data_IF_303692420384
#
_entry.id   IF_303692420384
#
_cell.length_a   1.000
_cell.length_b   1.000
_cell.length_c   1.000
_cell.angle_alpha   90.00
_cell.angle_beta   90.00
_cell.angle_gamma   90.00
#
_symmetry.space_group_name_H-M   'P 1'
#
loop_
_entity.id
_entity.type
_entity.pdbx_description
1 polymer ?
#
# COMPACT_ATOMS: atom_id res chain seq x y z
N UNK A 1 -1.98 -23.84 -7.83
CA UNK A 1 -1.58 -22.96 -8.24
C UNK A 1 -0.47 -21.67 -8.60
N UNK A 2 -1.58 -21.20 -9.80
CA UNK A 2 -1.07 -19.80 -10.26
C UNK A 2 -2.03 -19.09 -9.31
N UNK A 3 -2.70 -19.56 -9.17
CA UNK A 3 -3.82 -18.86 -8.26
C UNK A 3 -3.42 -18.08 -6.79
N UNK A 4 -3.21 -19.42 -6.41
CA UNK A 4 -2.47 -19.25 -4.75
C UNK A 4 -1.22 -18.50 -4.84
N UNK A 5 -0.45 -18.45 -5.60
CA UNK A 5 0.74 -17.31 -5.93
C UNK A 5 0.16 -16.20 -5.77
N UNK A 6 -0.53 -15.52 -6.94
CA UNK A 6 -1.27 -14.60 -7.01
C UNK A 6 -2.30 -13.40 -5.85
N UNK A 7 -2.56 -14.85 -5.10
CA UNK A 7 -3.30 -14.70 -3.84
C UNK A 7 -1.90 -14.24 -2.42
N UNK A 8 -1.34 -14.91 -2.80
CA UNK A 8 -0.11 -14.68 -1.68
C UNK A 8 0.59 -13.63 -1.84
N UNK A 9 0.68 -12.84 -3.45
CA UNK A 9 1.32 -11.55 -3.80
C UNK A 9 0.28 -10.79 -3.53
N UNK A 10 -0.50 -10.82 -2.91
CA UNK A 10 -1.71 -9.44 -2.96
C UNK A 10 -1.15 -9.41 -1.32
N UNK A 11 -1.28 -9.95 -0.52
CA UNK A 11 -1.46 -9.66 0.99
C UNK A 11 -0.03 -9.54 0.99
N UNK A 12 1.02 -9.55 0.36
CA UNK A 12 2.42 -9.20 0.91
C UNK A 12 2.88 -7.81 0.03
N UNK A 13 1.88 -8.04 -1.00
CA UNK A 13 2.45 -6.27 -1.55
C UNK A 13 1.08 -5.37 -0.87
N UNK A 14 0.06 -5.64 -0.41
CA UNK A 14 -0.37 -5.41 1.04
C UNK A 14 0.38 -4.38 2.06
N UNK A 15 1.42 -5.78 2.71
CA UNK A 15 1.97 -5.35 3.93
C UNK A 15 3.09 -4.00 3.22
N UNK A 16 3.94 -4.94 2.19
CA UNK A 16 4.87 -3.35 1.31
C UNK A 16 4.46 -2.15 1.30
N UNK A 17 3.36 -1.82 0.70
CA UNK A 17 2.72 -0.67 0.08
C UNK A 17 2.33 -0.09 1.96
N UNK A 18 1.62 -1.12 2.55
CA UNK A 18 1.32 -0.41 4.00
C UNK A 18 2.12 0.19 4.29
N UNK A 19 3.13 -0.36 4.82
CA UNK A 19 4.58 0.20 5.70
C UNK A 19 5.21 1.33 4.69
N UNK A 20 5.42 0.94 3.34
CA UNK A 20 6.22 2.33 2.96
C UNK A 20 5.02 3.54 3.03
N UNK A 21 3.70 3.17 3.00
CA UNK A 21 2.58 4.75 2.87
C UNK A 21 2.76 5.04 4.40
N UNK A 22 3.05 3.86 5.41
CA UNK A 22 2.56 4.38 6.82
C UNK A 22 4.05 5.43 6.47
N UNK A 23 5.10 4.85 6.53
CA UNK A 23 6.33 5.69 6.74
C UNK A 23 6.85 6.67 5.42
N UNK A 24 5.79 7.12 5.01
CA UNK A 24 5.70 7.88 3.58
C UNK A 24 6.41 9.38 3.85
N UNK A 25 5.51 9.93 4.78
CA UNK A 25 5.66 11.15 5.21
C UNK A 25 7.58 11.55 6.31
N UNK A 26 7.60 10.12 7.03
CA UNK A 26 9.25 10.27 7.47
C UNK A 26 10.30 10.29 6.72
N UNK A 27 10.00 9.28 5.52
CA UNK A 27 10.78 8.95 4.56
C UNK A 27 10.73 10.04 3.87
N UNK A 28 9.91 10.86 3.55
CA UNK A 28 9.89 11.96 2.60
C UNK A 28 10.31 13.13 2.81
N UNK A 29 9.99 13.20 4.54
CA UNK A 29 11.36 14.23 5.37
C UNK A 29 12.73 14.08 5.41
N UNK A 30 12.88 12.74 5.64
CA UNK A 30 14.75 12.21 5.44
C UNK A 30 15.14 12.82 4.23
N UNK A 31 14.42 12.15 2.83
CA UNK A 31 14.82 12.78 2.35
C UNK A 31 14.84 13.95 1.44
N UNK A 32 14.15 14.88 1.75
CA UNK A 32 14.01 16.03 1.69
C UNK A 32 15.45 16.66 2.56
N UNK A 33 15.31 16.09 4.20
CA UNK A 33 16.45 17.45 4.81
C UNK A 33 17.81 16.73 4.22
N UNK A 34 18.24 15.16 3.95
CA UNK A 34 19.82 14.74 3.54
C UNK A 34 20.07 15.29 2.18
N UNK A 35 18.82 15.58 0.97
CA UNK A 35 18.57 15.59 -0.27
C UNK A 35 19.51 17.31 -0.04
N UNK A 36 19.00 18.15 0.78
CA UNK A 36 19.05 19.56 1.11
C UNK A 36 20.80 19.42 1.33
N UNK A 37 21.39 18.66 2.47
CA UNK A 37 22.63 18.54 2.66
C UNK A 37 23.28 18.26 1.31
N UNK A 38 23.37 17.30 0.90
CA UNK A 38 24.07 16.74 0.21
C UNK A 38 23.93 17.31 -1.13
N UNK A 39 22.99 17.38 -1.91
CA UNK A 39 23.13 17.88 -3.68
C UNK A 39 23.40 19.19 -3.47
N UNK A 40 23.32 20.44 -2.39
CA UNK A 40 23.38 21.56 -2.51
C UNK A 40 22.58 22.36 -3.84
N UNK A 41 21.86 21.99 -4.40
CA UNK A 41 21.06 22.54 -5.57
C UNK A 41 20.09 22.09 -5.28
N UNK A 42 18.64 23.47 -5.32
CA UNK A 42 17.30 22.74 -4.89
C UNK A 42 16.55 22.31 -5.82
N UNK A 43 17.14 22.55 -7.37
CA UNK A 43 16.50 20.92 -8.64
C UNK A 43 16.55 19.87 -8.43
N UNK A 44 18.33 19.74 -7.90
CA UNK A 44 18.24 17.88 -7.89
C UNK A 44 17.36 17.50 -6.49
N UNK A 45 17.38 18.30 -5.32
CA UNK A 45 16.29 18.17 -4.49
C UNK A 45 14.98 17.88 -4.78
N UNK A 46 14.70 18.89 -5.48
CA UNK A 46 13.27 18.76 -6.28
C UNK A 46 12.84 17.26 -7.01
N UNK A 47 13.96 16.89 -8.05
CA UNK A 47 13.19 15.91 -8.41
C UNK A 47 13.76 14.62 -7.75
N UNK A 48 14.35 14.29 -6.40
CA UNK A 48 13.92 13.71 -5.93
C UNK A 48 12.89 13.17 -5.13
N UNK A 49 12.61 14.60 -4.61
CA UNK A 49 11.37 14.58 -3.60
C UNK A 49 10.33 14.14 -4.58
N UNK A 50 10.50 14.58 -5.84
CA UNK A 50 8.82 14.24 -7.07
C UNK A 50 9.31 12.74 -7.50
N UNK A 51 10.14 12.32 -7.08
CA UNK A 51 10.35 10.94 -8.11
C UNK A 51 9.70 9.72 -6.83
N UNK A 52 10.01 10.32 -5.36
CA UNK A 52 9.49 9.48 -4.35
C UNK A 52 8.21 9.62 -3.96
N UNK A 53 7.55 11.09 -4.47
CA UNK A 53 6.33 11.30 -4.26
C UNK A 53 5.25 10.48 -5.25
N UNK A 54 6.32 10.38 -6.59
CA UNK A 54 5.38 9.32 -7.76
C UNK A 54 5.45 8.10 -7.21
N UNK A 55 6.54 7.35 -6.69
CA UNK A 55 6.60 6.47 -6.37
C UNK A 55 5.40 5.92 -5.10
N UNK A 56 5.33 6.77 -4.33
CA UNK A 56 4.17 6.68 -3.01
C UNK A 56 2.90 6.54 -4.01
N UNK A 57 2.22 7.54 -4.57
CA UNK A 57 1.52 7.66 -5.42
C UNK A 57 0.94 6.44 -6.19
N UNK A 58 1.88 5.94 -6.75
CA UNK A 58 1.89 4.10 -7.60
C UNK A 58 1.10 3.63 -6.49
N UNK A 59 1.78 3.45 -5.25
CA UNK A 59 1.60 2.51 -3.93
C UNK A 59 -0.23 3.03 -3.97
N UNK A 60 -0.81 3.76 -3.73
CA UNK A 60 -2.18 4.47 -3.70
C UNK A 60 -2.49 4.02 -4.49
N UNK A 61 -2.96 3.57 -6.00
CA UNK A 61 -2.97 3.62 -7.08
C UNK A 61 -3.32 1.96 -7.23
N UNK A 62 -2.41 1.24 -6.51
CA UNK A 62 -1.77 -0.40 -6.49
C UNK A 62 -2.33 -0.75 -5.47
N UNK A 63 -3.03 -0.14 -4.57
CA UNK A 63 -3.97 -0.42 -3.60
C UNK A 63 -5.29 -0.66 -3.71
N UNK A 64 -5.65 0.50 -4.44
CA UNK A 64 -7.00 0.30 -4.85
C UNK A 64 -7.39 -0.55 -5.68
N UNK A 65 -6.42 -1.00 -6.74
CA UNK A 65 -6.72 -1.45 -8.19
C UNK A 65 -6.65 -3.08 -7.30
N UNK A 66 -5.30 -3.02 -6.17
CA UNK A 66 -6.41 -4.77 -5.53
C UNK A 66 -7.09 -4.78 -4.88
N UNK A 67 -7.61 -3.92 -4.21
CA UNK A 67 -8.71 -4.13 -3.60
C UNK A 67 -9.92 -4.17 -4.40
N UNK A 68 -9.96 -3.26 -5.13
CA UNK A 68 -11.00 -3.67 -6.42
C UNK A 68 -11.08 -4.95 -7.21
N UNK A 69 -9.63 -5.48 -7.43
CA UNK A 69 -9.38 -6.76 -7.91
C UNK A 69 -9.88 -8.12 -6.59
N UNK A 70 -9.77 -7.60 -5.71
CA UNK A 70 -10.92 -9.01 -4.47
C UNK A 70 -11.68 -8.73 -4.64
N UNK A 71 -12.38 -7.70 -4.64
CA UNK A 71 -13.68 -7.44 -5.21
C UNK A 71 -14.79 -8.26 -6.24
N UNK A 72 -13.93 -8.47 -7.38
CA UNK A 72 -14.27 -8.73 -8.56
C UNK A 72 -13.91 -10.21 -8.37
N UNK A 73 -12.66 -10.59 -8.03
CA UNK A 73 -11.87 -12.10 -7.79
C UNK A 73 -12.45 -13.32 -6.97
N UNK A 74 -12.69 -12.87 -5.76
CA UNK A 74 -13.82 -13.11 -4.23
C UNK A 74 -15.19 -13.21 -4.66
N UNK A 75 -15.33 -12.66 -5.77
CA UNK A 75 -16.94 -12.32 -5.38
C UNK A 75 -18.19 -13.34 -4.99
N UNK A 76 -17.50 -15.10 -5.34
CA UNK A 76 -18.60 -15.57 -4.49
C UNK A 76 -17.92 -16.00 -2.77
N UNK A 77 -16.91 -15.54 -2.26
CA UNK A 77 -16.22 -16.01 -1.49
C UNK A 77 -16.29 -13.98 -0.73
N UNK A 78 -17.29 -14.23 0.14
CA UNK A 78 -18.22 -12.60 0.69
C UNK A 78 -16.74 -12.53 2.06
N UNK A 79 -16.41 -13.55 2.48
CA UNK A 79 -15.38 -13.54 3.72
C UNK A 79 -13.70 -12.74 3.16
N UNK A 80 -13.46 -13.74 2.30
CA UNK A 80 -11.95 -13.47 1.42
C UNK A 80 -12.20 -11.82 1.04
N UNK A 81 -13.39 -11.29 0.28
CA UNK A 81 -13.66 -10.17 -0.31
C UNK A 81 -13.63 -9.28 0.91
N UNK A 82 -14.72 -8.64 1.46
CA UNK A 82 -15.25 -7.25 2.02
C UNK A 82 -14.22 -6.62 2.78
N UNK A 83 -13.93 -6.98 3.96
CA UNK A 83 -13.02 -6.28 5.08
C UNK A 83 -12.17 -6.02 4.10
N UNK A 84 -10.72 -7.04 3.50
CA UNK A 84 -9.45 -6.64 3.41
C UNK A 84 -9.63 -5.89 1.91
N UNK A 85 -10.59 -6.19 1.17
CA UNK A 85 -10.53 -4.94 0.07
C UNK A 85 -10.91 -3.38 0.35
N UNK A 86 -11.92 -3.38 1.04
CA UNK A 86 -12.63 -2.33 1.70
C UNK A 86 -11.26 -1.24 2.33
N UNK A 87 -10.78 -2.08 3.08
CA UNK A 87 -9.14 -1.80 3.43
C UNK A 87 -8.29 -0.86 2.78
N UNK A 88 -8.23 -1.78 1.46
CA UNK A 88 -6.93 -1.53 0.62
C UNK A 88 -7.39 -0.37 -0.45
N UNK A 89 -8.58 -0.27 -0.60
CA UNK A 89 -9.56 0.59 -1.09
C UNK A 89 -9.32 2.14 -0.58
N UNK A 90 -9.73 1.87 0.98
CA UNK A 90 -9.82 2.96 1.85
C UNK A 90 -8.74 3.47 1.84
N UNK A 91 -7.74 2.88 2.06
CA UNK A 91 -6.19 3.49 2.69
C UNK A 91 -5.54 4.01 1.38
N UNK A 92 -5.75 2.93 0.26
CA UNK A 92 -5.48 3.73 -1.05
C UNK A 92 -5.71 5.05 -1.71
N UNK A 93 -7.34 5.41 -1.17
CA UNK A 93 -7.62 6.71 -1.21
C UNK A 93 -8.07 7.84 -0.24
N UNK A 94 -7.50 7.38 0.71
CA UNK A 94 -6.55 8.52 2.20
C UNK A 94 -5.55 8.45 2.34
N UNK A 95 -4.62 7.70 1.44
CA UNK A 95 -3.41 7.96 0.73
C UNK A 95 -3.41 8.97 -0.08
N UNK A 96 -4.05 9.57 -0.69
CA UNK A 96 -4.17 10.51 -1.52
C UNK A 96 -4.32 11.81 -1.00
N UNK A 97 -4.69 11.59 0.69
CA UNK A 97 -4.77 13.04 1.14
C UNK A 97 -4.00 13.52 2.25
N UNK A 98 -2.94 14.65 1.75
CA UNK A 98 -1.73 15.00 2.17
C UNK A 98 -1.32 14.30 3.48
N UNK A 99 -2.33 14.99 4.60
CA UNK A 99 -2.19 14.90 5.84
C UNK A 99 -2.59 13.71 6.39
N UNK A 100 -3.45 12.59 5.53
CA UNK A 100 -3.99 11.10 5.64
C UNK A 100 -3.06 10.32 5.27
N UNK A 101 -1.57 9.98 5.07
CA UNK A 101 -1.11 9.51 3.83
C UNK A 101 -0.28 8.19 5.00
N UNK A 102 -0.46 8.86 6.37
CA UNK A 102 0.00 7.27 7.18
C UNK A 102 -0.92 6.64 7.73
N UNK A 103 -2.28 7.28 7.34
CA UNK A 103 -3.63 6.38 8.22
C UNK A 103 -3.95 5.58 7.14
N UNK A 104 -3.74 6.03 5.70
CA UNK A 104 -3.83 5.32 4.55
C UNK A 104 -3.17 3.94 4.65
N UNK A 105 -1.65 4.12 4.93
CA UNK A 105 -0.93 2.75 5.37
C UNK A 105 -1.39 1.87 6.35
N UNK A 106 -1.28 2.31 7.18
CA UNK A 106 -2.23 1.75 8.85
C UNK A 106 -3.09 0.80 8.36
N UNK A 107 -4.37 1.65 7.19
CA UNK A 107 -5.58 0.87 6.89
C UNK A 107 -5.49 -0.25 5.92
N UNK A 108 -4.21 0.07 5.20
CA UNK A 108 -3.32 -1.72 4.16
C UNK A 108 -2.47 -2.33 4.77
N UNK A 109 -2.12 -1.57 5.61
CA UNK A 109 -1.23 -2.82 7.04
C UNK A 109 -2.61 -3.73 7.45
N UNK A 110 -3.64 -3.33 7.99
CA UNK A 110 -4.53 -3.82 8.62
C UNK A 110 -5.61 -4.55 7.81
N UNK A 111 -5.47 -4.47 6.37
CA UNK A 111 -6.11 -4.91 5.25
C UNK A 111 -5.55 -6.37 4.75
N UNK A 112 -4.52 -5.92 4.84
CA UNK A 112 -3.35 -7.26 4.73
C UNK A 112 -3.40 -8.10 5.84
N UNK A 113 -3.11 -7.70 6.79
CA UNK A 113 -2.98 -8.94 7.98
C UNK A 113 -4.13 -9.57 8.03
N UNK A 114 -5.81 -8.58 7.75
CA UNK A 114 -6.59 -9.98 7.89
C UNK A 114 -7.19 -10.51 6.76
N UNK A 115 -6.27 -10.49 5.48
CA UNK A 115 -6.15 -11.11 4.43
C UNK A 115 -5.52 -11.74 4.53
N UNK A 116 -4.06 -12.39 4.99
CA UNK A 116 -3.11 -12.93 5.76
C UNK A 116 -3.75 -14.32 6.54
N UNK A 117 -4.67 -13.61 8.01
CA UNK A 117 -5.28 -14.92 8.40
C UNK A 117 -6.58 -15.48 7.67
N UNK A 118 -6.96 -14.81 7.00
CA UNK A 118 -8.37 -15.21 5.88
C UNK A 118 -6.99 -16.71 5.29
N UNK A 119 -6.21 -16.21 4.43
CA UNK A 119 -5.17 -17.14 3.49
C UNK A 119 -5.16 -18.36 4.26
N UNK A 120 -4.45 -18.15 5.70
CA UNK A 120 -3.97 -19.38 6.81
C UNK A 120 -5.39 -19.73 7.12
N UNK A 121 -6.24 -19.45 7.58
CA UNK A 121 -7.39 -20.63 7.98
C UNK A 121 -8.32 -21.41 6.99
N UNK A 122 -8.48 -20.57 5.84
CA UNK A 122 -9.69 -21.07 4.90
C UNK A 122 -8.41 -21.70 3.58
N UNK A 123 -7.42 -21.55 3.12
CA UNK A 123 -6.43 -22.27 1.72
C UNK A 123 -5.09 -22.72 2.50
N UNK A 124 -4.98 -22.69 3.83
CA UNK A 124 -3.11 -23.02 4.69
C UNK A 124 -2.22 -22.40 3.61
N UNK A 125 -2.12 -21.16 2.90
CA UNK A 125 -1.36 -20.48 2.02
C UNK A 125 -0.31 -19.68 2.87
N UNK A 126 -1.02 -19.15 3.89
CA UNK A 126 0.15 -18.43 5.04
C UNK A 126 0.35 -19.04 6.59
#
# INVERSE_FOLDING_TARGET
MERDRLVRLNWRLGMLAGITLLLGPVLRFLLSYTGAIIYKDPSKMLVVTVAFSLLLTFFKILMIALGTFMLIYFEEDQQLRMLPSILFILGGVLGFLSATEWIGGFLIIKGAVTFSKFLKEVRGLV
#
